data_IF_848911826013
#
_entry.id   IF_848911826013
#
_cell.length_a   1.000
_cell.length_b   1.000
_cell.length_c   1.000
_cell.angle_alpha   90.00
_cell.angle_beta   90.00
_cell.angle_gamma   90.00
#
_symmetry.space_group_name_H-M   'P 1'
#
loop_
_entity.id
_entity.type
_entity.pdbx_description
1 polymer ?
#
# COMPACT_ATOMS: atom_id res chain seq x y z
N UNK A 1 2.48 -4.33 -7.28
CA UNK A 1 1.84 -2.98 -6.35
C UNK A 1 2.21 -3.47 -5.09
N UNK A 2 2.44 -2.77 -3.73
CA UNK A 2 2.78 -3.29 -2.72
C UNK A 2 2.20 -2.82 -1.67
N UNK A 3 0.96 -2.94 -1.85
CA UNK A 3 -0.18 -2.51 -0.80
C UNK A 3 0.24 -3.32 0.20
N UNK A 4 0.71 -4.80 0.52
CA UNK A 4 0.82 -5.37 1.84
C UNK A 4 2.09 -5.12 2.41
N UNK A 5 2.88 -4.85 1.57
CA UNK A 5 4.30 -4.62 1.97
C UNK A 5 4.35 -3.51 2.98
N UNK A 6 3.70 -2.41 2.30
CA UNK A 6 3.19 -0.98 3.16
C UNK A 6 2.70 -1.52 3.99
N UNK A 7 1.93 -1.95 4.46
CA UNK A 7 0.72 -2.39 5.65
C UNK A 7 1.76 -3.10 6.79
N UNK A 8 2.19 -3.94 6.11
CA UNK A 8 3.32 -5.16 6.77
C UNK A 8 4.24 -3.70 7.65
N UNK A 9 5.43 -3.25 6.69
CA UNK A 9 5.89 -2.23 7.02
C UNK A 9 5.23 -0.71 8.22
N UNK A 10 3.64 -0.81 8.23
CA UNK A 10 3.26 0.15 8.85
C UNK A 10 2.69 -0.89 10.30
N UNK A 11 3.49 -1.85 10.23
CA UNK A 11 2.77 -2.96 11.49
C UNK A 11 1.17 -2.87 11.32
N UNK A 12 0.35 -3.14 10.22
CA UNK A 12 -0.73 -3.15 10.72
C UNK A 12 -1.71 -4.82 10.72
N UNK A 13 -2.96 -4.95 10.93
CA UNK A 13 -3.71 -5.86 10.32
C UNK A 13 -4.58 -5.79 9.51
N UNK A 14 -5.04 -6.36 8.56
CA UNK A 14 -5.44 -6.19 7.72
C UNK A 14 -7.07 -5.49 8.02
N UNK A 15 -7.86 -5.76 8.81
CA UNK A 15 -8.74 -4.95 9.86
C UNK A 15 -8.58 -3.72 10.28
N UNK A 16 -7.27 -3.62 10.61
CA UNK A 16 -7.35 -2.50 10.65
C UNK A 16 -6.88 -1.51 9.65
N UNK A 17 -6.40 -1.98 8.66
CA UNK A 17 -6.59 -1.43 7.25
C UNK A 17 -7.92 -0.91 6.78
N UNK A 18 -8.83 -2.02 6.72
CA UNK A 18 -10.34 -1.77 6.54
C UNK A 18 -10.95 -0.83 7.54
N UNK A 19 -11.00 -1.14 8.20
CA UNK A 19 -11.52 -0.05 9.22
C UNK A 19 -11.00 1.36 9.00
N UNK A 20 -9.33 1.76 8.80
CA UNK A 20 -9.52 3.01 8.06
C UNK A 20 -10.01 3.84 6.94
N UNK A 21 -9.93 2.62 6.02
CA UNK A 21 -10.72 3.07 4.90
C UNK A 21 -11.70 2.84 4.27
N UNK A 22 -12.29 2.38 5.34
CA UNK A 22 -14.08 2.27 5.15
C UNK A 22 -14.41 0.51 4.16
N UNK A 23 -13.49 0.27 3.75
CA UNK A 23 -13.13 -0.90 2.91
C UNK A 23 -13.59 -2.58 3.48
N UNK A 24 -13.92 -3.60 3.40
CA UNK A 24 -14.07 -4.57 3.92
C UNK A 24 -12.96 -5.16 4.10
N UNK A 25 -12.79 -5.72 4.99
CA UNK A 25 -11.16 -6.68 4.58
C UNK A 25 -11.19 -7.81 3.82
N UNK A 26 -12.28 -8.46 3.59
CA UNK A 26 -12.22 -8.85 1.94
C UNK A 26 -11.62 -8.73 0.98
N UNK A 27 -12.26 -7.14 0.86
CA UNK A 27 -11.47 -6.58 -0.40
C UNK A 27 -10.22 -5.77 -0.27
N UNK A 28 -9.70 -5.57 1.03
CA UNK A 28 -8.44 -5.59 1.40
C UNK A 28 -7.49 -6.38 0.71
N UNK A 29 -7.57 -7.77 1.18
CA UNK A 29 -7.46 -8.98 0.98
C UNK A 29 -7.03 -9.54 -0.28
N UNK A 30 -8.51 -8.89 -1.05
CA UNK A 30 -8.43 -9.34 -2.51
C UNK A 30 -7.41 -8.15 -3.15
N UNK A 31 -7.82 -7.22 -3.17
CA UNK A 31 -6.32 -6.12 -3.32
C UNK A 31 -4.91 -6.64 -3.27
N UNK A 32 -4.76 -6.84 -2.23
CA UNK A 32 -3.51 -7.43 -1.71
C UNK A 32 -2.83 -8.71 -2.46
N UNK A 33 -3.80 -9.30 -2.95
CA UNK A 33 -3.42 -10.96 -3.85
C UNK A 33 -3.52 -10.65 -5.08
N UNK A 34 -3.83 -9.36 -5.69
CA UNK A 34 -4.14 -9.19 -7.06
C UNK A 34 -5.33 -9.74 -7.55
N UNK A 35 -6.55 -10.27 -6.81
CA UNK A 35 -7.35 -11.07 -6.85
C UNK A 35 -8.68 -10.08 -7.05
N UNK A 36 -8.72 -8.73 -6.90
CA UNK A 36 -9.31 -8.01 -7.25
C UNK A 36 -8.37 -6.38 -7.62
N UNK A 37 -8.60 -5.60 -8.70
CA UNK A 37 -8.10 -4.27 -8.84
C UNK A 37 -8.39 -3.42 -7.96
N UNK A 38 -8.22 -2.46 -8.23
CA UNK A 38 -8.24 -0.87 -7.46
C UNK A 38 -8.93 0.07 -7.95
N UNK A 39 -10.17 0.90 -7.05
CA UNK A 39 -10.57 2.38 -8.44
C UNK A 39 -9.22 3.01 -7.48
N UNK A 40 -9.71 4.11 -8.38
CA UNK A 40 -9.00 6.21 -7.70
C UNK A 40 -9.03 6.02 -6.03
N UNK A 41 -10.29 6.05 -5.92
CA UNK A 41 -11.10 6.09 -4.50
C UNK A 41 -10.68 5.35 -3.49
N UNK A 42 -10.42 4.06 -3.89
CA UNK A 42 -9.80 3.34 -2.96
C UNK A 42 -8.55 3.13 -3.02
N UNK A 43 -7.54 3.39 -3.60
CA UNK A 43 -5.88 3.49 -3.52
C UNK A 43 -5.67 4.89 -3.07
N UNK A 44 -6.56 5.99 -3.16
CA UNK A 44 -6.81 7.39 -2.40
C UNK A 44 -6.58 6.51 -0.83
N UNK A 45 -7.40 6.44 -0.48
CA UNK A 45 -7.96 6.12 0.88
C UNK A 45 -7.12 5.09 1.45
N UNK A 46 -6.38 3.87 0.79
CA UNK A 46 -5.46 3.24 1.00
C UNK A 46 -4.15 4.10 1.43
N UNK A 47 -3.41 4.94 0.93
CA UNK A 47 -2.71 5.92 1.03
C UNK A 47 -2.74 6.42 1.81
N UNK A 48 -3.63 7.25 2.35
CA UNK A 48 -3.92 7.68 3.69
C UNK A 48 -3.67 6.89 4.50
N UNK A 49 -4.19 6.48 5.02
CA UNK A 49 -4.33 4.98 6.17
C UNK A 49 -3.21 4.62 6.06
N UNK A 50 -1.90 4.42 5.04
CA UNK A 50 -0.94 3.87 5.45
C UNK A 50 0.61 4.88 5.10
N UNK A 51 -0.31 6.10 5.42
CA UNK A 51 0.63 7.37 5.66
C UNK A 51 1.43 7.73 4.14
N UNK A 52 0.97 7.12 3.06
CA UNK A 52 2.00 7.33 2.06
C UNK A 52 1.51 7.76 0.76
N UNK A 53 1.97 7.63 -0.66
CA UNK A 53 1.47 8.36 -2.27
C UNK A 53 0.81 7.18 -2.86
N UNK A 54 -0.27 7.11 -3.65
CA UNK A 54 -0.87 6.50 -4.33
C UNK A 54 0.35 5.79 -5.28
N UNK A 55 0.82 6.62 -5.68
CA UNK A 55 1.71 6.02 -7.03
C UNK A 55 3.19 5.26 -6.45
N UNK A 56 3.60 5.25 -4.63
CA UNK A 56 4.15 4.52 -3.93
C UNK A 56 3.93 3.10 -3.47
N UNK A 57 2.55 3.35 -3.50
CA UNK A 57 1.71 2.23 -3.82
C UNK A 57 2.02 0.90 -4.24
N UNK A 58 2.27 1.80 -6.02
CA UNK A 58 2.68 1.10 -7.06
C UNK A 58 3.67 0.40 -7.33
N UNK A 59 4.53 1.50 -7.08
CA UNK A 59 6.14 1.57 -7.41
C UNK A 59 7.37 0.85 -6.79
N UNK A 60 6.84 1.29 -5.21
CA UNK A 60 7.88 1.10 -3.96
C UNK A 60 7.21 0.05 -3.09
N UNK A 61 8.61 -1.16 -3.41
CA UNK A 61 8.20 -2.26 -2.61
C UNK A 61 9.63 -1.03 -0.89
N UNK A 62 8.36 -0.74 0.31
CA UNK A 62 9.11 -0.43 1.51
C UNK A 62 9.96 -1.22 2.54
N UNK A 63 10.20 -2.69 1.89
CA UNK A 63 10.72 -3.47 2.34
C UNK A 63 12.37 -3.77 1.84
N UNK A 64 12.46 -3.55 0.51
CA UNK A 64 13.46 -3.46 -0.21
C UNK A 64 13.92 -1.79 -0.07
N UNK A 65 15.78 -2.10 -0.10
CA UNK A 65 16.50 -0.87 0.01
C UNK A 65 16.31 -0.39 -1.43
N UNK A 66 16.00 1.34 -1.42
CA UNK A 66 16.48 1.51 -2.83
C UNK A 66 17.55 1.90 -2.85
N UNK A 67 18.36 1.82 -4.23
CA UNK A 67 20.00 1.71 -4.30
C UNK A 67 19.36 3.56 -4.95
N UNK A 68 19.96 4.37 -3.96
CA UNK A 68 19.74 5.76 -4.32
C UNK A 68 21.44 5.52 -5.31
N UNK A 69 22.00 5.74 -6.29
CA UNK A 69 22.93 6.30 -6.79
C UNK A 69 22.69 7.83 -6.67
N UNK A 70 23.60 8.08 -6.10
CA UNK A 70 24.48 9.58 -5.88
C UNK A 70 25.14 9.51 -6.74
N UNK A 71 25.01 10.51 -8.00
CA UNK A 71 26.07 11.02 -9.05
C UNK A 71 26.43 12.38 -8.18
N UNK A 72 27.76 11.90 -7.47
CA UNK A 72 28.29 12.96 -7.00
C UNK A 72 29.26 13.48 -8.79
N UNK A 73 28.73 14.77 -8.59
CA UNK A 73 29.38 15.83 -10.28
C UNK A 73 30.69 16.31 -9.85
#
# INVERSE_FOLDING_TARGET
>A
MHIRQWRKFRRMKMETLASRTGLAVGTISAIETGKQGYSRASLEAISQALRTRPGYLLEFDPTKQQEVTIRLN
#
